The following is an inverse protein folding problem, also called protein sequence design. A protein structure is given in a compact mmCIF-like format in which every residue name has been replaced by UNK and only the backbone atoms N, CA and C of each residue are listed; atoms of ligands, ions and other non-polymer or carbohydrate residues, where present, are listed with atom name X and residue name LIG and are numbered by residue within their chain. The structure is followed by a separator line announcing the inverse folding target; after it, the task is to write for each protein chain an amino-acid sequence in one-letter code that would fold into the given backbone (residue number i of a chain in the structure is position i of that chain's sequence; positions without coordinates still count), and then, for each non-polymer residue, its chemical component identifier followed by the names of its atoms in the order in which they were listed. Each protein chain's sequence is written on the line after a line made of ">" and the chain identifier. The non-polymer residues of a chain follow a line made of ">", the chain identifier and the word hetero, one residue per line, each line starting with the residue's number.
data_IF_495082811100
#
_entry.id   IF_495082811100
#
_cell.length_a   1.000
_cell.length_b   1.000
_cell.length_c   1.000
_cell.angle_alpha   90.00
_cell.angle_beta   90.00
_cell.angle_gamma   90.00
#
_symmetry.space_group_name_H-M   'P 1'
#
loop_
_entity.id
_entity.type
_entity.pdbx_description
1 polymer ?
#
# COMPACT_ATOMS: atom_id res chain seq x y z
N UNK A 1 -4.65 -12.11 -18.27
CA UNK A 1 -3.70 -12.50 -19.10
C UNK A 1 -3.51 -11.94 -21.08
N UNK A 2 -4.59 -11.87 -21.42
CA UNK A 2 -5.04 -11.23 -22.64
C UNK A 2 -5.08 -9.89 -22.72
N UNK A 3 -4.96 -9.05 -21.65
CA UNK A 3 -5.31 -7.81 -21.36
C UNK A 3 -3.98 -6.97 -21.27
N UNK A 4 -3.19 -7.74 -20.38
CA UNK A 4 -1.33 -7.44 -20.27
C UNK A 4 -0.61 -7.89 -21.03
N UNK A 5 -0.90 -8.70 -22.13
CA UNK A 5 -0.70 -8.76 -23.27
C UNK A 5 -0.59 -8.44 -24.47
N UNK A 6 -1.76 -7.45 -24.53
CA UNK A 6 -2.39 -6.38 -25.61
C UNK A 6 -1.07 -5.34 -25.35
N UNK A 7 -1.53 -5.10 -23.62
CA UNK A 7 -0.41 -3.84 -23.61
C UNK A 7 0.53 -3.63 -23.62
N UNK A 8 1.36 -5.15 -23.24
CA UNK A 8 2.66 -5.75 -23.68
C UNK A 8 3.39 -5.13 -24.96
N UNK A 9 2.24 -5.99 -25.97
CA UNK A 9 2.92 -5.66 -27.66
C UNK A 9 2.63 -4.08 -28.25
N UNK A 10 1.80 -3.30 -27.52
CA UNK A 10 1.20 -1.98 -27.52
C UNK A 10 2.29 -1.42 -27.43
N UNK A 11 3.12 -1.19 -25.90
CA UNK A 11 3.69 -0.72 -25.67
C UNK A 11 5.09 -0.77 -26.22
N UNK A 12 5.63 -2.33 -26.67
CA UNK A 12 7.36 -2.75 -27.19
C UNK A 12 6.82 -2.10 -28.69
N UNK A 13 5.63 -1.83 -29.46
CA UNK A 13 5.69 -1.53 -30.64
C UNK A 13 5.68 0.33 -30.77
N UNK A 14 5.12 0.70 -29.38
CA UNK A 14 5.25 2.33 -29.07
C UNK A 14 6.50 2.57 -28.84
N UNK A 15 7.14 1.71 -28.30
CA UNK A 15 8.89 1.73 -28.28
C UNK A 15 9.74 2.01 -29.46
N UNK A 16 9.65 0.66 -29.98
CA UNK A 16 10.03 0.92 -31.58
C UNK A 16 10.33 1.66 -32.59
N UNK A 17 8.52 2.24 -32.19
CA UNK A 17 8.28 3.05 -33.86
C UNK A 17 9.30 4.58 -33.59
N UNK A 18 9.85 4.35 -32.44
CA UNK A 18 10.60 6.08 -32.41
C UNK A 18 12.08 5.88 -32.08
N UNK A 19 12.89 4.92 -33.29
CA UNK A 19 14.34 4.42 -33.16
C UNK A 19 14.31 4.81 -34.63
N UNK A 20 13.39 5.40 -34.97
CA UNK A 20 13.42 5.96 -36.58
C UNK A 20 14.59 7.38 -36.56
N UNK A 21 15.71 7.54 -37.48
CA UNK A 21 16.02 8.95 -37.55
C UNK A 21 16.32 10.23 -37.84
N UNK A 22 14.31 10.06 -38.16
CA UNK A 22 13.73 11.72 -38.47
C UNK A 22 13.25 12.35 -37.08
N UNK A 23 13.23 11.45 -35.87
CA UNK A 23 12.30 12.46 -34.53
C UNK A 23 14.01 12.91 -33.60
N UNK A 24 15.02 12.60 -34.26
CA UNK A 24 16.14 13.62 -33.55
C UNK A 24 16.24 15.15 -34.35
N UNK A 25 15.42 15.48 -35.05
CA UNK A 25 15.63 16.73 -35.69
C UNK A 25 14.24 17.31 -35.19
N UNK A 26 13.68 17.05 -34.97
CA UNK A 26 12.32 18.12 -34.22
C UNK A 26 12.20 17.68 -32.84
N UNK A 27 12.36 18.94 -32.04
CA UNK A 27 12.80 19.06 -30.50
C UNK A 27 11.13 18.51 -29.63
N UNK A 28 9.97 17.98 -30.04
CA UNK A 28 9.14 17.61 -29.02
C UNK A 28 8.64 16.03 -30.09
N UNK A 29 8.70 15.01 -28.20
CA UNK A 29 8.51 14.11 -27.66
C UNK A 29 6.62 14.17 -27.92
N UNK A 30 6.11 14.67 -29.08
CA UNK A 30 4.87 14.03 -28.79
C UNK A 30 5.04 12.53 -28.79
N UNK A 31 4.11 12.10 -27.27
CA UNK A 31 3.83 10.68 -27.00
C UNK A 31 2.21 10.77 -26.80
N UNK A 32 2.13 9.71 -28.01
CA UNK A 32 0.73 9.62 -27.53
C UNK A 32 0.38 8.38 -26.30
N UNK A 33 -0.39 8.49 -25.17
CA UNK A 33 -0.26 7.35 -23.81
C UNK A 33 -0.87 5.83 -24.50
N UNK A 34 -0.28 4.90 -24.47
CA UNK A 34 -0.93 3.42 -24.38
C UNK A 34 -2.00 3.51 -23.77
N UNK A 35 -2.95 2.69 -24.02
CA UNK A 35 -3.94 2.75 -23.40
C UNK A 35 -4.03 1.80 -22.13
N UNK A 36 -3.61 2.44 -21.13
CA UNK A 36 -2.98 1.40 -19.83
C UNK A 36 -4.33 0.37 -18.88
N UNK A 37 -4.13 -0.09 -18.08
CA UNK A 37 -5.18 -1.27 -17.44
C UNK A 37 -5.03 -0.76 -15.96
N UNK A 38 -6.33 -0.72 -15.46
CA UNK A 38 -6.89 -0.83 -14.33
C UNK A 38 -7.45 -2.14 -13.63
N UNK A 39 -6.73 -2.69 -12.58
CA UNK A 39 -7.17 -3.63 -12.04
C UNK A 39 -7.68 -3.79 -10.84
N UNK A 40 -9.10 -4.41 -10.06
CA UNK A 40 -9.69 -4.02 -9.33
C UNK A 40 -10.13 -5.21 -9.13
N UNK A 41 -10.50 -5.48 -7.81
CA UNK A 41 -11.23 -6.65 -6.71
C UNK A 41 -10.98 -6.92 -5.33
N UNK A 42 -10.86 -7.93 -4.74
CA UNK A 42 -10.76 -8.27 -3.22
C UNK A 42 -9.39 -8.19 -2.55
N UNK A 43 -9.11 -8.44 -1.61
CA UNK A 43 -7.45 -8.46 -1.63
C UNK A 43 -7.18 -10.30 -1.85
N UNK A 44 -5.96 -10.27 -2.20
CA UNK A 44 -5.33 -11.80 -1.80
C UNK A 44 -5.62 -12.82 -3.87
N UNK A 45 -5.88 -11.53 -4.77
CA UNK A 45 -6.47 -11.77 -6.01
C UNK A 45 -5.58 -12.08 -7.09
N UNK A 46 -3.95 -11.90 -6.81
CA UNK A 46 -2.75 -11.91 -7.21
C UNK A 46 -3.08 -10.84 -8.50
N UNK A 47 -3.17 -9.75 -8.27
CA UNK A 47 -3.17 -8.03 -9.21
C UNK A 47 -1.95 -7.91 -8.96
N UNK A 48 -1.30 -8.05 -7.48
CA UNK A 48 0.05 -7.50 -7.46
C UNK A 48 0.85 -8.80 -8.11
N UNK A 49 0.77 -9.97 -8.41
CA UNK A 49 1.46 -11.01 -9.26
C UNK A 49 1.58 -10.28 -10.72
N UNK A 50 0.18 -10.30 -11.00
CA UNK A 50 0.23 -9.59 -12.87
C UNK A 50 0.70 -8.51 -13.10
N UNK A 51 0.83 -7.68 -11.86
CA UNK A 51 1.36 -6.62 -12.27
C UNK A 51 3.16 -6.88 -12.35
N UNK A 52 3.61 -7.14 -11.55
CA UNK A 52 4.88 -7.54 -11.17
C UNK A 52 5.36 -8.37 -12.43
N UNK A 53 4.74 -9.55 -12.87
CA UNK A 53 5.21 -10.27 -13.69
C UNK A 53 5.50 -9.19 -15.49
N UNK A 54 3.92 -8.51 -15.44
CA UNK A 54 4.22 -7.64 -16.75
C UNK A 54 5.31 -6.31 -16.59
N UNK A 55 5.70 -6.14 -15.31
CA UNK A 55 7.09 -4.60 -15.29
C UNK A 55 8.43 -5.28 -15.53
N UNK A 56 8.11 -6.52 -14.81
CA UNK A 56 9.39 -6.97 -15.19
C UNK A 56 9.76 -7.36 -16.91
N UNK A 57 9.01 -7.84 -17.38
CA UNK A 57 8.53 -8.24 -18.93
C UNK A 57 8.98 -7.47 -19.82
N UNK A 58 8.84 -6.23 -19.58
CA UNK A 58 8.71 -5.11 -20.29
C UNK A 58 10.40 -4.58 -20.48
N UNK A 59 11.09 -4.57 -21.75
CA UNK A 59 12.46 -4.87 -22.04
C UNK A 59 13.16 -2.71 -21.96
N UNK A 60 12.23 -2.00 -21.28
CA UNK A 60 12.83 -0.95 -21.18
C UNK A 60 12.97 -0.28 -20.12
N UNK A 61 13.61 0.50 -19.80
CA UNK A 61 14.31 1.30 -18.05
C UNK A 61 13.21 2.04 -17.69
N UNK A 62 12.52 3.03 -18.87
CA UNK A 62 11.46 3.86 -18.59
C UNK A 62 10.41 3.83 -18.45
N UNK A 63 10.29 2.69 -16.97
CA UNK A 63 9.29 2.23 -16.27
C UNK A 63 9.17 2.60 -14.69
N UNK A 64 8.51 3.20 -14.07
CA UNK A 64 8.23 3.22 -12.48
C UNK A 64 7.15 2.27 -12.02
N UNK A 65 7.62 1.67 -10.99
CA UNK A 65 5.99 0.93 -9.98
C UNK A 65 6.59 1.18 -8.38
N UNK A 66 5.58 2.07 -7.92
CA UNK A 66 5.80 2.58 -6.75
C UNK A 66 4.40 2.06 -6.22
N UNK A 67 4.10 1.80 -4.83
CA UNK A 67 2.39 2.16 -4.28
C UNK A 67 2.32 3.67 -4.39
N UNK A 68 0.86 3.70 -4.58
CA UNK A 68 0.07 4.99 -4.68
C UNK A 68 0.44 6.09 -3.92
N UNK A 69 0.61 5.59 -2.68
CA UNK A 69 0.89 6.81 -1.52
C UNK A 69 1.88 7.21 -1.63
N UNK A 70 3.36 6.46 -1.98
CA UNK A 70 4.78 6.84 -2.07
C UNK A 70 4.91 7.97 -3.12
N UNK A 71 3.74 7.46 -4.37
CA UNK A 71 3.95 8.55 -5.17
C UNK A 71 3.32 9.55 -4.89
N UNK A 72 2.27 9.92 -4.24
CA UNK A 72 1.54 11.11 -4.01
C UNK A 72 2.38 11.47 -2.86
N UNK A 73 3.33 11.33 -1.73
CA UNK A 73 4.47 11.57 -0.97
C UNK A 73 5.53 12.32 -1.96
N UNK A 74 5.77 11.77 -2.74
CA UNK A 74 7.22 12.34 -3.39
C UNK A 74 6.68 13.12 -4.46
N UNK A 75 5.13 13.78 -4.90
CA UNK A 75 4.63 14.32 -5.68
C UNK A 75 4.22 15.71 -4.65
N UNK A 76 4.03 15.67 -3.40
CA UNK A 76 3.92 16.92 -2.22
C UNK A 76 5.37 17.61 -2.02
N UNK A 77 6.40 16.66 -1.88
CA UNK A 77 7.83 16.57 -2.19
C UNK A 77 8.12 17.76 -3.23
N UNK A 78 8.35 17.22 -4.17
CA UNK A 78 8.58 18.49 -5.54
C UNK A 78 7.96 19.54 -5.31
N UNK A 79 6.41 19.38 -4.60
CA UNK A 79 5.41 20.86 -5.00
C UNK A 79 6.05 22.03 -4.42
N UNK A 80 6.89 21.62 -2.94
CA UNK A 80 7.78 22.02 -2.37
C UNK A 80 8.64 22.61 -2.62
N UNK A 81 9.72 22.05 -3.71
CA UNK A 81 10.50 22.48 -4.38
C UNK A 81 10.48 23.74 -5.42
N UNK A 82 9.12 24.12 -5.63
CA UNK A 82 8.84 24.89 -6.99
C UNK A 82 7.65 25.76 -6.04
N UNK A 83 8.07 26.92 -4.89
CA UNK A 83 7.68 27.76 -4.48
C UNK A 83 7.04 29.23 -5.67
N UNK A 84 6.21 29.71 -5.74
CA UNK A 84 5.60 30.43 -6.70
C UNK A 84 5.91 30.16 -7.78
N UNK A 85 5.68 29.05 -8.41
CA UNK A 85 5.37 28.47 -9.87
C UNK A 85 3.42 28.37 -9.66
N UNK A 86 3.35 28.72 -10.72
CA UNK A 86 2.10 29.03 -11.40
C UNK A 86 0.75 27.66 -11.57
N UNK A 87 2.07 26.76 -12.33
CA UNK A 87 1.81 25.28 -12.98
C UNK A 87 2.66 24.59 -12.12
N UNK A 88 2.64 24.10 -10.74
CA UNK A 88 3.73 23.02 -10.43
C UNK A 88 3.66 21.36 -10.95
N UNK A 89 2.11 21.53 -11.24
CA UNK A 89 1.79 19.85 -11.41
C UNK A 89 2.04 19.68 -13.01
N UNK A 90 2.51 20.71 -13.29
CA UNK A 90 2.74 20.37 -15.02
C UNK A 90 4.23 20.29 -15.37
N UNK A 91 5.02 20.72 -14.37
CA UNK A 91 6.76 20.46 -14.07
C UNK A 91 6.59 19.41 -13.44
N UNK A 92 5.95 18.84 -12.27
CA UNK A 92 6.50 17.80 -12.08
C UNK A 92 5.66 16.35 -12.85
N UNK A 93 4.55 16.59 -13.36
CA UNK A 93 4.32 15.46 -14.14
C UNK A 93 5.14 15.29 -15.65
N UNK A 94 6.15 16.62 -15.66
CA UNK A 94 6.88 16.44 -17.60
C UNK A 94 8.53 15.64 -16.43
N UNK A 95 8.58 15.95 -14.90
CA UNK A 95 9.69 15.18 -14.73
C UNK A 95 9.54 13.78 -15.11
N UNK A 96 8.20 13.55 -14.03
CA UNK A 96 7.93 11.82 -14.25
C UNK A 96 7.25 11.18 -15.55
N UNK A 97 7.16 11.91 -16.52
CA UNK A 97 7.06 11.24 -17.88
C UNK A 97 8.96 11.48 -18.41
N UNK A 98 9.80 12.13 -18.35
CA UNK A 98 11.06 12.26 -18.57
C UNK A 98 11.25 10.81 -18.10
N UNK A 99 11.43 10.38 -16.81
CA UNK A 99 11.73 9.48 -15.74
C UNK A 99 10.95 8.17 -16.36
N UNK A 100 9.38 7.90 -16.83
CA UNK A 100 8.81 6.92 -16.99
C UNK A 100 7.78 7.41 -18.02
N UNK A 101 7.68 6.02 -19.17
CA UNK A 101 6.70 5.83 -19.89
C UNK A 101 5.52 5.32 -19.19
N UNK A 102 5.58 4.52 -18.73
CA UNK A 102 4.62 3.36 -17.44
C UNK A 102 5.29 3.81 -16.07
N UNK A 103 3.60 3.89 -15.64
CA UNK A 103 3.90 4.18 -14.30
C UNK A 103 2.82 2.90 -13.85
N UNK A 104 3.57 2.13 -13.39
CA UNK A 104 2.47 1.09 -12.06
C UNK A 104 2.52 1.16 -11.02
N UNK A 105 0.86 1.88 -10.59
CA UNK A 105 0.65 1.79 -9.01
C UNK A 105 0.19 0.78 -8.55
N UNK A 106 0.39 0.53 -7.15
CA UNK A 106 0.01 -0.91 -6.49
C UNK A 106 -0.86 0.09 -5.37
N UNK A 107 -1.56 -0.57 -5.25
CA UNK A 107 -2.93 0.09 -4.40
C UNK A 107 -3.44 1.22 -4.14
N UNK A 108 -3.90 1.51 -5.41
CA UNK A 108 -4.85 2.66 -5.54
C UNK A 108 -5.71 3.41 -5.35
N UNK A 109 -5.38 4.02 -3.79
CA UNK A 109 -6.54 4.72 -3.01
C UNK A 109 -6.36 6.13 -2.93
N UNK A 110 -7.40 6.61 -2.73
CA UNK A 110 -7.40 8.30 -2.64
C UNK A 110 -8.25 8.45 -1.44
N UNK A 111 -7.86 8.47 -0.25
CA UNK A 111 -8.46 9.27 1.05
C UNK A 111 -8.18 10.64 1.35
N UNK A 112 -7.22 11.55 1.03
CA UNK A 112 -7.28 12.51 1.63
C UNK A 112 -7.16 13.67 0.56
N UNK A 113 -7.77 14.37 1.37
CA UNK A 113 -8.49 16.24 0.17
C UNK A 113 -7.47 16.29 -0.90
N UNK A 114 -6.41 16.25 0.43
CA UNK A 114 -5.13 17.12 -0.54
C UNK A 114 -4.79 16.46 -2.19
N UNK A 115 -4.70 15.36 -1.85
CA UNK A 115 -4.42 14.36 -2.78
C UNK A 115 -5.52 13.90 -4.28
N UNK A 116 -6.57 14.22 -3.63
CA UNK A 116 -7.99 14.23 -4.36
C UNK A 116 -7.59 15.45 -5.40
N UNK A 117 -7.52 16.50 -4.78
CA UNK A 117 -7.43 18.05 -5.44
C UNK A 117 -6.66 18.45 -6.61
N UNK A 118 -5.51 17.09 -6.36
CA UNK A 118 -4.15 17.71 -7.04
C UNK A 118 -4.31 16.42 -8.24
N UNK A 119 -4.94 15.42 -8.28
CA UNK A 119 -4.62 14.35 -8.89
C UNK A 119 -5.31 14.22 -10.42
N UNK A 120 -6.39 15.46 -10.38
CA UNK A 120 -7.36 15.26 -11.69
C UNK A 120 -6.33 16.42 -12.75
N UNK A 121 -5.43 17.21 -12.34
CA UNK A 121 -4.17 17.90 -13.11
C UNK A 121 -3.42 17.41 -13.35
N UNK A 122 -2.70 16.09 -12.42
CA UNK A 122 -1.73 15.60 -11.87
C UNK A 122 -1.77 14.36 -13.67
N UNK A 123 -2.82 13.78 -13.41
CA UNK A 123 -3.51 12.30 -14.52
C UNK A 123 -3.39 13.48 -15.83
N UNK A 124 -4.54 14.18 -16.24
CA UNK A 124 -4.39 15.39 -17.32
C UNK A 124 -2.87 15.67 -18.01
N UNK A 125 -1.87 16.11 -16.97
CA UNK A 125 -0.69 16.26 -17.41
C UNK A 125 0.30 14.98 -17.72
N UNK A 126 0.21 14.03 -17.38
CA UNK A 126 0.67 12.81 -17.40
C UNK A 126 0.47 12.59 -18.32
N UNK A 127 -0.76 11.98 -18.80
CA UNK A 127 -1.34 11.45 -19.85
C UNK A 127 -1.06 12.63 -21.34
N UNK A 128 -1.27 13.96 -21.06
CA UNK A 128 -0.70 14.85 -22.45
C UNK A 128 1.06 14.22 -22.38
N UNK A 129 1.71 14.10 -21.62
CA UNK A 129 2.87 13.13 -21.75
C UNK A 129 3.42 12.59 -22.14
N UNK A 130 1.98 11.38 -22.38
CA UNK A 130 2.30 10.11 -23.04
C UNK A 130 2.86 9.36 -22.23
N UNK A 131 2.52 9.14 -20.88
CA UNK A 131 2.44 8.08 -19.74
C UNK A 131 1.31 7.20 -19.76
N UNK A 132 1.44 6.00 -19.80
CA UNK A 132 0.32 4.69 -19.62
C UNK A 132 0.68 4.58 -17.87
N UNK A 133 -0.69 4.67 -17.85
CA UNK A 133 -1.16 4.43 -16.43
C UNK A 133 -1.55 2.64 -16.23
N UNK A 134 -0.90 2.08 -15.23
CA UNK A 134 -1.07 0.59 -15.15
C UNK A 134 -1.76 0.67 -13.27
N UNK A 135 -2.43 0.38 -12.67
CA UNK A 135 -2.98 0.53 -11.63
C UNK A 135 -4.18 -1.10 -11.00
N UNK A 136 -3.30 -1.06 -9.60
CA UNK A 136 -3.71 -2.34 -8.61
C UNK A 136 -5.16 -1.64 -7.69
N UNK A 137 -6.12 -2.13 -7.58
CA UNK A 137 -6.75 -1.19 -6.39
C UNK A 137 -8.11 -2.52 -5.84
N UNK A 138 -8.37 -1.94 -4.71
CA UNK A 138 -9.45 -2.81 -3.89
C UNK A 138 -10.99 -2.41 -4.67
N UNK A 139 -10.86 -1.36 -5.36
CA UNK A 139 -12.05 -0.67 -5.60
C UNK A 139 -12.37 -0.17 -7.03
N UNK A 140 -13.15 -0.31 -7.58
CA UNK A 140 -13.79 0.21 -9.13
C UNK A 140 -13.69 1.93 -9.70
N UNK A 141 -13.24 2.35 -9.92
CA UNK A 141 -12.55 3.32 -10.01
C UNK A 141 -14.06 4.60 -9.82
N UNK A 142 -15.35 4.10 -9.78
CA UNK A 142 -16.29 4.88 -9.61
C UNK A 142 -16.80 5.08 -8.41
N UNK A 143 -16.11 4.17 -7.66
CA UNK A 143 -16.31 4.09 -5.66
C UNK A 143 -14.70 4.57 -5.36
N UNK A 144 -13.60 5.20 -6.36
CA UNK A 144 -12.74 6.15 -5.19
C UNK A 144 -13.08 7.41 -4.54
N UNK A 145 -12.53 7.90 -3.66
CA UNK A 145 -13.32 8.76 -2.43
C UNK A 145 -14.46 9.11 -2.89
N UNK A 146 -15.56 7.64 -2.34
CA UNK A 146 -16.86 8.35 -2.56
C UNK A 146 -17.49 9.28 -1.56
N UNK A 147 -17.02 8.90 -0.51
CA UNK A 147 -17.54 9.65 0.44
C UNK A 147 -16.76 11.65 1.17
N UNK A 148 -15.94 11.64 -0.02
CA UNK A 148 -14.56 12.21 0.31
C UNK A 148 -15.21 13.84 0.43
N UNK A 149 -14.97 14.66 0.91
CA UNK A 149 -14.83 16.13 1.00
C UNK A 149 -14.49 16.84 -0.87
N UNK A 150 -15.49 17.75 -0.48
CA UNK A 150 -15.35 18.08 -2.29
C UNK A 150 -15.09 17.00 -3.18
N UNK A 151 -15.80 16.29 -3.54
CA UNK A 151 -15.52 14.77 -4.26
C UNK A 151 -15.87 15.18 -5.65
N UNK A 152 -16.92 16.14 -6.30
CA UNK A 152 -17.06 16.42 -7.27
C UNK A 152 -15.54 17.24 -8.48
N UNK A 153 -14.43 17.65 -7.56
CA UNK A 153 -13.82 18.00 -7.71
C UNK A 153 -13.10 17.03 -8.44
N UNK A 154 -12.51 15.69 -7.76
CA UNK A 154 -12.12 14.41 -7.99
C UNK A 154 -12.56 13.59 -9.24
N UNK A 155 -13.88 13.83 -9.76
CA UNK A 155 -14.63 13.15 -10.74
C UNK A 155 -13.86 13.28 -11.74
N UNK A 156 -13.22 14.87 -12.27
CA UNK A 156 -12.17 14.67 -13.52
C UNK A 156 -11.25 13.37 -13.27
N UNK A 157 -10.72 13.43 -12.53
CA UNK A 157 -9.89 11.83 -12.30
C UNK A 157 -9.87 10.38 -12.86
N UNK A 158 -11.35 10.63 -11.98
CA UNK A 158 -11.47 9.01 -12.19
C UNK A 158 -12.14 9.14 -13.93
N UNK A 159 -12.88 10.10 -14.26
CA UNK A 159 -12.91 10.32 -15.94
C UNK A 159 -11.82 10.21 -16.61
N UNK A 160 -10.49 11.01 -16.64
CA UNK A 160 -9.42 10.35 -17.14
C UNK A 160 -8.68 8.87 -16.79
N UNK A 161 -9.04 8.52 -15.83
CA UNK A 161 -8.60 6.50 -15.58
C UNK A 161 -9.51 5.88 -16.41
N UNK A 162 -10.57 6.14 -16.61
CA UNK A 162 -11.54 5.29 -17.34
C UNK A 162 -11.21 6.02 -18.45
N UNK A 163 -10.55 6.47 -19.09
CA UNK A 163 -10.59 7.27 -20.80
C UNK A 163 -9.46 6.33 -20.90
N UNK A 164 -7.95 6.22 -19.82
CA UNK A 164 -7.05 6.08 -20.42
C UNK A 164 -6.87 4.87 -20.08
N UNK A 165 -7.48 4.16 -19.39
CA UNK A 165 -7.28 2.75 -18.86
C UNK A 165 -8.73 1.67 -19.40
N UNK A 166 -8.44 0.75 -19.70
CA UNK A 166 -9.38 -0.89 -19.58
C UNK A 166 -9.40 -0.85 -18.04
N UNK A 167 -10.87 -0.83 -17.93
CA UNK A 167 -11.36 -1.56 -16.69
C UNK A 167 -11.05 -2.91 -16.36
N UNK A 168 -10.17 -3.76 -15.49
CA UNK A 168 -10.46 -5.31 -15.47
C UNK A 168 -11.04 -5.61 -14.00
N UNK A 169 -11.83 -6.40 -13.81
CA UNK A 169 -12.33 -7.14 -12.30
C UNK A 169 -11.09 -8.46 -12.60
N UNK A 170 -10.81 -8.16 -11.53
CA UNK A 170 -9.91 -9.60 -11.07
C UNK A 170 -10.09 -10.41 -10.14
N UNK A 171 -11.62 -10.67 -9.72
CA UNK A 171 -12.30 -11.55 -8.70
C UNK A 171 -12.33 -12.77 -9.35
N UNK A 172 -11.49 -12.86 -8.84
CA UNK A 172 -11.43 -15.08 -9.33
C UNK A 172 -12.35 -15.65 -8.10
N UNK A 173 -12.96 -15.11 -7.30
CA UNK A 173 -13.95 -15.56 -6.22
C UNK A 173 -13.19 -16.13 -4.82
N UNK A 174 -12.24 -16.86 -4.92
CA UNK A 174 -11.19 -17.38 -3.41
C UNK A 174 -10.49 -15.94 -2.93
N UNK A 175 -10.23 -16.02 -1.62
CA UNK A 175 -9.56 -15.15 -1.33
C UNK A 175 -8.62 -16.10 -0.51
N UNK A 176 -7.78 -16.63 -0.88
CA UNK A 176 -6.40 -17.50 -0.45
C UNK A 176 -6.27 -17.02 0.99
N UNK A 177 -5.85 -15.69 0.91
CA UNK A 177 -5.40 -14.86 2.43
C UNK A 177 -6.02 -14.96 3.42
N UNK A 178 -7.82 -14.31 3.07
CA UNK A 178 -8.45 -14.51 4.34
C UNK A 178 -8.68 -16.35 4.59
N UNK A 179 -8.99 -16.76 3.65
CA UNK A 179 -8.74 -18.60 4.04
C UNK A 179 -8.04 -18.76 5.06
N UNK A 180 -6.65 -18.44 4.78
CA UNK A 180 -5.38 -18.89 5.96
C UNK A 180 -5.82 -18.41 7.40
N UNK A 181 -6.14 -16.82 7.30
CA UNK A 181 -6.07 -16.06 8.25
C UNK A 181 -7.21 -16.61 8.75
N UNK A 182 -8.38 -17.23 8.66
CA UNK A 182 -9.38 -17.83 9.32
C UNK A 182 -9.28 -19.21 9.77
N UNK A 183 -8.44 -20.03 9.40
CA UNK A 183 -7.51 -21.19 9.81
C UNK A 183 -6.25 -20.78 10.93
N UNK A 184 -5.54 -19.59 10.71
CA UNK A 184 -4.77 -19.42 11.25
C UNK A 184 -4.89 -19.62 13.21
N UNK A 185 -4.73 -19.60 13.85
CA UNK A 185 -4.23 -18.65 15.22
C UNK A 185 -3.74 -17.68 14.93
N UNK A 186 -4.12 -16.36 15.64
CA UNK A 186 -3.82 -14.98 15.19
C UNK A 186 -2.99 -14.40 16.37
N UNK A 187 -3.05 -15.03 17.67
CA UNK A 187 -2.55 -14.80 18.79
C UNK A 187 -1.56 -15.93 19.39
N UNK A 188 -0.20 -15.77 19.67
CA UNK A 188 0.56 -17.06 19.89
C UNK A 188 0.42 -16.72 21.41
N UNK A 189 1.16 -17.43 22.34
CA UNK A 189 1.89 -17.59 23.33
C UNK A 189 2.25 -19.15 24.14
N UNK A 190 3.16 -19.29 25.33
CA UNK A 190 3.94 -18.14 25.50
C UNK A 190 4.88 -18.21 24.30
N UNK A 191 6.29 -16.91 23.88
CA UNK A 191 7.32 -16.66 23.28
C UNK A 191 8.10 -18.18 23.43
N UNK A 192 7.89 -18.82 22.29
CA UNK A 192 8.51 -19.87 21.96
C UNK A 192 9.11 -20.21 20.64
N UNK A 193 9.84 -21.30 20.48
CA UNK A 193 10.30 -21.62 19.23
C UNK A 193 8.41 -22.07 18.28
N UNK A 194 7.88 -22.44 19.05
CA UNK A 194 6.69 -22.89 17.98
C UNK A 194 5.91 -21.91 17.60
N UNK A 195 5.69 -20.95 18.01
CA UNK A 195 4.95 -19.72 18.05
C UNK A 195 6.09 -18.79 17.15
N UNK A 196 7.04 -18.40 16.80
CA UNK A 196 7.92 -18.02 16.30
C UNK A 196 8.10 -18.98 14.78
N UNK A 197 7.68 -19.93 14.79
CA UNK A 197 7.52 -21.06 13.48
C UNK A 197 5.98 -20.52 12.76
N UNK A 198 5.20 -20.47 13.85
CA UNK A 198 4.18 -20.08 13.42
C UNK A 198 3.60 -18.62 12.48
N UNK A 199 4.70 -17.90 13.09
CA UNK A 199 4.78 -16.80 12.08
C UNK A 199 5.42 -16.67 11.29
N UNK A 200 6.15 -17.48 11.11
CA UNK A 200 6.67 -17.34 9.68
C UNK A 200 5.87 -18.11 9.06
N UNK A 201 4.94 -19.23 9.65
CA UNK A 201 3.89 -19.80 8.10
C UNK A 201 3.04 -18.61 7.86
N UNK A 202 2.44 -17.68 8.65
CA UNK A 202 1.72 -16.98 8.62
C UNK A 202 1.90 -15.78 7.34
N UNK A 203 3.15 -15.58 7.81
CA UNK A 203 4.18 -14.30 6.79
C UNK A 203 4.10 -15.50 5.28
N UNK A 204 4.60 -16.66 5.56
CA UNK A 204 4.60 -17.25 4.17
C UNK A 204 3.19 -17.44 2.95
N UNK A 205 2.46 -17.37 3.70
CA UNK A 205 0.69 -17.55 3.47
C UNK A 205 0.36 -16.60 3.43
N UNK A 206 0.42 -15.47 3.99
CA UNK A 206 -0.37 -14.00 3.33
C UNK A 206 0.87 -13.44 2.33
N UNK A 207 1.55 -14.12 1.82
CA UNK A 207 2.93 -13.73 0.79
C UNK A 207 3.01 -14.54 -0.41
N UNK A 208 1.97 -15.53 -0.80
CA UNK A 208 2.22 -16.69 -1.71
C UNK A 208 2.87 -16.34 -3.03
N UNK A 209 2.70 -15.24 -3.74
CA UNK A 209 3.21 -14.82 -4.92
C UNK A 209 4.43 -14.01 -4.58
N UNK A 210 5.01 -13.74 -3.54
CA UNK A 210 6.20 -13.00 -3.19
C UNK A 210 7.63 -14.04 -3.90
N UNK A 211 8.17 -12.98 -4.23
CA UNK A 211 9.26 -13.31 -5.38
C UNK A 211 10.37 -13.49 -4.44
N UNK A 212 10.37 -12.19 -3.75
CA UNK A 212 11.81 -11.38 -3.03
C UNK A 212 11.51 -10.90 -2.07
N UNK A 213 11.07 -11.51 -0.47
CA UNK A 213 10.89 -10.39 0.75
C UNK A 213 12.18 -9.96 1.26
N UNK A 214 12.17 -9.26 1.33
CA UNK A 214 13.41 -8.09 2.10
C UNK A 214 13.64 -7.89 3.05
N UNK A 215 14.70 -8.34 4.18
CA UNK A 215 15.29 -8.90 5.35
C UNK A 215 15.47 -7.86 6.11
N UNK A 216 15.41 -7.67 7.10
CA UNK A 216 15.50 -6.07 7.64
C UNK A 216 15.35 -4.60 7.20
N UNK A 217 14.38 -4.79 6.61
CA UNK A 217 13.74 -3.66 5.69
C UNK A 217 13.60 -2.48 6.48
N UNK A 218 14.44 -1.21 5.84
CA UNK A 218 14.44 -0.24 6.86
C UNK A 218 13.29 1.06 6.38
N UNK A 219 12.16 0.89 6.83
CA UNK A 219 11.25 1.72 6.52
C UNK A 219 11.31 3.58 7.02
N UNK A 220 11.25 4.08 5.93
CA UNK A 220 11.43 5.40 6.85
C UNK A 220 9.73 5.90 6.61
N UNK A 221 9.65 6.21 7.91
CA UNK A 221 8.00 6.30 7.99
C UNK A 221 8.07 7.91 8.98
N UNK A 222 7.45 9.23 8.54
CA UNK A 222 7.49 10.15 9.46
C UNK A 222 8.66 10.67 9.46
N UNK A 223 10.05 10.67 8.53
CA UNK A 223 11.26 10.71 8.39
C UNK A 223 12.44 9.73 9.83
N UNK A 224 11.28 8.98 10.22
CA UNK A 224 12.48 8.14 11.34
C UNK A 224 12.16 6.76 10.45
N UNK A 225 13.39 6.27 11.17
CA UNK A 225 13.67 4.92 10.46
C UNK A 225 12.67 3.65 11.53
N UNK A 226 12.09 2.91 10.78
CA UNK A 226 11.93 1.76 11.63
C UNK A 226 12.03 0.40 10.59
N UNK A 227 12.82 -0.70 11.57
CA UNK A 227 13.06 -1.62 10.97
C UNK A 227 12.00 -2.75 11.10
N UNK A 228 11.67 -3.09 9.94
CA UNK A 228 10.75 -5.12 9.36
C UNK A 228 11.69 -6.02 9.57
N UNK A 229 11.60 -6.63 10.16
CA UNK A 229 12.48 -8.15 10.37
C UNK A 229 12.49 -8.37 8.94
N UNK A 230 10.81 -8.79 8.41
CA UNK A 230 10.55 -8.97 6.76
C UNK A 230 9.61 -8.33 6.24
N UNK A 231 9.64 -8.20 4.84
CA UNK A 231 8.56 -6.70 4.16
C UNK A 231 8.23 -7.95 2.90
N UNK A 232 7.46 -8.16 2.47
CA UNK A 232 6.90 -8.13 0.93
C UNK A 232 5.87 -8.01 0.78
N UNK A 233 5.57 -6.99 -0.71
CA UNK A 233 3.98 -7.09 -0.93
C UNK A 233 3.56 -5.72 -0.17
N UNK A 234 2.02 -5.84 0.37
CA UNK A 234 1.77 -5.30 1.73
C UNK A 234 1.95 -6.00 3.04
N UNK A 235 2.41 -6.72 3.42
CA UNK A 235 2.96 -7.31 4.61
C UNK A 235 3.94 -7.44 5.10
N UNK A 236 4.06 -6.89 6.37
CA UNK A 236 5.26 -6.66 7.65
C UNK A 236 5.05 -7.58 8.65
N UNK A 237 7.00 -7.38 8.90
CA UNK A 237 6.81 -8.43 9.91
C UNK A 237 7.55 -7.60 11.13
N UNK A 238 7.06 -6.91 12.25
CA UNK A 238 8.31 -6.20 13.21
C UNK A 238 7.77 -6.77 14.41
N UNK A 239 8.92 -6.41 15.04
CA UNK A 239 9.54 -6.75 16.87
C UNK A 239 8.85 -5.63 17.69
N UNK A 240 7.67 -6.49 18.54
CA UNK A 240 7.21 -5.31 19.78
C UNK A 240 8.29 -3.86 19.72
N UNK A 241 9.56 -4.16 20.09
CA UNK A 241 9.92 -3.19 20.68
C UNK A 241 10.17 -1.93 19.45
N UNK A 242 10.30 -2.03 17.75
CA UNK A 242 10.27 -1.44 17.08
C UNK A 242 9.01 -0.55 16.50
N UNK A 243 8.04 -1.06 16.98
CA UNK A 243 7.01 -0.61 16.85
C UNK A 243 6.35 0.63 18.05
N UNK A 244 6.87 -0.09 19.30
CA UNK A 244 6.10 0.28 20.49
C UNK A 244 7.09 1.06 21.48
N UNK A 245 8.49 0.73 21.40
CA UNK A 245 9.60 1.11 22.09
C UNK A 245 10.44 2.38 21.46
N UNK A 246 10.99 3.74 22.17
CA UNK A 246 11.41 5.05 21.23
C UNK A 246 10.12 5.83 20.83
N UNK A 247 10.91 6.91 20.31
CA UNK A 247 10.20 7.54 19.76
C UNK A 247 9.05 7.73 18.95
N UNK A 248 7.90 6.93 18.77
CA UNK A 248 6.54 6.41 18.29
C UNK A 248 5.43 7.27 18.36
N UNK A 249 4.77 7.88 17.74
CA UNK A 249 3.62 8.51 17.63
C UNK A 249 2.47 7.84 17.00
N UNK A 250 1.54 8.78 16.46
CA UNK A 250 0.29 7.62 16.13
C UNK A 250 0.22 8.26 14.50
N UNK A 251 0.93 9.13 14.19
CA UNK A 251 1.10 9.05 12.96
C UNK A 251 1.79 7.84 11.96
N UNK A 252 2.85 7.59 12.72
CA UNK A 252 3.33 6.11 12.59
C UNK A 252 2.97 4.95 11.98
N UNK A 253 1.59 5.18 12.98
CA UNK A 253 0.84 3.56 12.70
C UNK A 253 -0.49 4.05 12.00
N UNK A 254 -1.06 5.66 11.61
CA UNK A 254 -1.58 6.01 10.64
C UNK A 254 -0.93 5.16 8.87
N UNK A 255 0.41 5.74 9.14
CA UNK A 255 1.34 5.67 7.96
C UNK A 255 1.50 4.04 7.70
N UNK A 256 2.15 3.28 8.69
CA UNK A 256 2.37 1.80 8.33
C UNK A 256 0.75 1.30 8.51
N UNK A 257 -0.32 1.31 8.93
CA UNK A 257 -1.48 1.00 8.46
C UNK A 257 -2.40 1.98 6.93
N UNK A 258 -1.49 2.26 6.16
CA UNK A 258 -2.06 2.87 5.04
C UNK A 258 -1.16 1.98 3.87
N UNK A 259 0.00 1.30 4.39
CA UNK A 259 1.14 0.65 3.66
C UNK A 259 0.51 -0.81 3.91
N UNK A 260 0.16 -1.35 4.66
CA UNK A 260 0.41 -2.88 5.12
C UNK A 260 -1.15 -3.26 5.45
N UNK A 261 -1.26 -3.94 4.47
CA UNK A 261 -2.65 -4.35 5.13
C UNK A 261 -2.67 -5.86 5.94
N UNK A 262 -1.67 -6.15 6.15
CA UNK A 262 -1.39 -7.02 7.54
C UNK A 262 -0.17 -6.88 7.70
N UNK A 263 0.02 -7.57 9.75
CA UNK A 263 0.77 -6.86 10.40
C UNK A 263 1.39 -7.84 11.10
N UNK A 264 2.42 -8.56 11.45
CA UNK A 264 3.12 -9.66 12.04
C UNK A 264 3.97 -8.88 13.22
N UNK A 265 3.20 -9.19 14.37
CA UNK A 265 4.23 -8.33 15.47
C UNK A 265 4.81 -9.14 16.47
N UNK A 266 5.61 -9.63 16.42
CA UNK A 266 6.62 -10.32 17.59
C UNK A 266 6.96 -9.67 18.76
N UNK A 267 7.05 -10.83 20.30
CA UNK A 267 7.87 -10.40 20.98
C UNK A 267 7.18 -9.29 22.19
N UNK A 268 5.39 -9.52 21.78
CA UNK A 268 4.72 -8.47 22.84
C UNK A 268 5.10 -9.09 23.49
N UNK A 269 5.89 -7.89 25.24
CA UNK A 269 6.52 -8.31 26.48
C UNK A 269 4.77 -8.00 27.30
N UNK A 270 4.68 -8.27 27.93
CA UNK A 270 3.80 -8.07 29.57
C UNK A 270 4.11 -6.38 29.73
N UNK A 271 3.26 -5.79 29.57
CA UNK A 271 3.13 -4.07 30.26
C UNK A 271 2.69 -4.11 30.88
N UNK A 272 2.78 -3.16 31.88
CA UNK A 272 2.39 -2.73 33.46
C UNK A 272 2.64 -0.91 33.62
N UNK A 273 2.85 -0.92 34.84
CA UNK A 273 3.20 0.70 35.90
C UNK A 273 4.42 1.32 35.13
N UNK A 274 5.26 0.33 35.01
CA UNK A 274 6.40 1.04 34.54
C UNK A 274 6.37 0.69 32.93
N UNK A 275 5.87 0.53 31.92
CA UNK A 275 6.04 0.50 30.49
C UNK A 275 4.65 1.31 30.31
N UNK A 276 4.17 2.10 30.49
CA UNK A 276 2.65 2.66 30.55
C UNK A 276 2.89 3.20 29.26
N UNK A 277 3.89 3.60 28.79
CA UNK A 277 4.25 4.87 27.78
C UNK A 277 4.82 3.72 26.37
N UNK A 278 4.72 2.64 27.09
CA UNK A 278 4.87 0.84 25.85
C UNK A 278 3.67 1.13 25.76
N UNK A 279 3.07 1.14 26.54
CA UNK A 279 1.27 0.20 26.42
C UNK A 279 0.21 1.55 25.53
N UNK A 280 1.09 2.78 25.70
CA UNK A 280 -0.21 3.77 25.28
C UNK A 280 0.43 3.71 23.87
N UNK A 281 1.92 3.33 23.17
CA UNK A 281 1.51 3.18 21.66
C UNK A 281 1.25 1.87 21.48
N UNK A 282 1.27 0.89 22.29
CA UNK A 282 0.66 -0.29 21.55
C UNK A 282 -0.53 -0.14 21.43
N UNK A 283 -1.48 0.47 22.41
CA UNK A 283 -3.10 1.10 22.29
C UNK A 283 -3.14 1.81 21.19
N UNK A 284 -2.22 2.42 21.12
CA UNK A 284 -2.87 3.40 19.64
C UNK A 284 -2.39 2.68 18.64
N UNK A 285 -0.85 1.74 18.54
CA UNK A 285 -1.24 0.93 17.00
C UNK A 285 -2.28 0.33 17.01
N UNK A 286 -3.00 -0.64 17.79
CA UNK A 286 -3.62 -1.53 18.04
C UNK A 286 -5.59 -0.58 17.23
N UNK A 287 -5.62 0.67 18.09
CA UNK A 287 -6.94 1.83 17.36
C UNK A 287 -6.44 1.45 16.24
N UNK A 288 -5.16 2.28 15.57
CA UNK A 288 -5.29 2.89 13.87
C UNK A 288 -5.43 1.49 13.41
N UNK A 289 -4.90 0.50 13.34
CA UNK A 289 -4.69 -0.86 12.75
C UNK A 289 -5.95 -1.47 12.64
N UNK A 290 -6.37 -1.04 13.70
CA UNK A 290 -8.30 -1.62 13.56
C UNK A 290 -9.40 -1.10 13.09
N UNK A 291 -9.19 0.84 13.10
CA UNK A 291 -10.06 1.39 12.06
C UNK A 291 -9.38 1.26 10.85
N UNK A 292 -8.12 0.95 10.05
CA UNK A 292 -8.13 0.96 8.85
C UNK A 292 -8.11 -1.11 8.37
N UNK A 293 -8.49 -1.73 9.55
CA UNK A 293 -8.88 -3.22 9.21
C UNK A 293 -7.71 -4.14 8.67
N UNK A 294 -6.70 -3.46 9.30
CA UNK A 294 -5.18 -4.39 9.32
C UNK A 294 -5.38 -5.31 9.60
N UNK A 295 -5.18 -6.39 9.02
CA UNK A 295 -5.10 -7.93 9.68
C UNK A 295 -3.48 -8.03 10.95
N UNK A 296 -4.04 -8.41 12.31
CA UNK A 296 -2.71 -8.50 13.11
C UNK A 296 -2.74 -10.03 13.52
N UNK A 297 -1.29 -10.58 13.20
CA UNK A 297 -1.33 -11.15 14.37
C UNK A 297 0.16 -10.98 14.94
N UNK A 298 0.00 -11.68 16.15
CA UNK A 298 1.01 -11.56 17.60
C UNK A 298 1.47 -12.56 17.90
N UNK A 299 2.61 -12.32 18.33
CA UNK A 299 2.90 -13.56 19.57
C UNK A 299 3.61 -12.92 20.85
N UNK A 300 3.01 -13.50 22.07
CA UNK A 300 3.05 -12.48 23.24
C UNK A 300 4.10 -13.83 24.02
N UNK A 301 4.61 -12.38 25.24
CA UNK A 301 4.95 -13.42 26.29
C UNK A 301 3.80 -13.79 27.40
N UNK A 302 2.66 -13.50 27.49
CA UNK A 302 1.62 -14.03 28.65
C UNK A 302 0.15 -14.16 27.36
N UNK A 303 -0.90 -14.48 27.97
CA UNK A 303 -2.43 -14.69 27.65
C UNK A 303 -2.31 -13.32 27.30
N UNK A 304 -3.30 -12.95 26.46
CA UNK A 304 -4.15 -11.42 25.90
C UNK A 304 -4.35 -10.40 27.01
N UNK A 305 -5.23 -11.83 28.03
CA UNK A 305 -5.58 -10.72 29.09
C UNK A 305 -4.98 -10.55 30.19
N UNK A 306 -3.73 -10.58 29.83
CA UNK A 306 -2.51 -10.30 31.52
C UNK A 306 -1.48 -9.59 30.16
N UNK A 307 -1.53 -9.27 28.93
CA UNK A 307 -0.87 -8.18 28.46
C UNK A 307 -0.95 -7.27 29.10
N UNK A 308 -1.75 -6.81 30.02
CA UNK A 308 -0.95 -5.19 30.59
C UNK A 308 -1.96 -5.57 32.35
N UNK A 309 -1.12 -5.42 33.04
CA UNK A 309 -1.29 -5.10 34.38
C UNK A 309 -1.23 -4.03 35.44
N UNK A 310 -1.74 -3.78 36.05
CA UNK A 310 -1.57 -2.73 37.33
C UNK A 310 -1.31 -1.25 37.19
N UNK A 311 -1.00 -0.95 35.83
CA UNK A 311 -1.11 0.23 35.77
C UNK A 311 -1.79 1.11 35.03
N UNK A 312 -1.56 2.59 34.49
CA UNK A 312 -2.65 3.70 34.73
C UNK A 312 -3.78 3.55 33.41
N UNK A 313 -3.77 2.60 32.80
CA UNK A 313 -4.35 2.63 31.13
C UNK A 313 -5.59 1.53 31.29
N UNK A 314 -5.49 1.04 32.40
CA UNK A 314 -6.37 -0.30 32.34
C UNK A 314 -7.92 -0.06 31.94
N UNK A 315 -8.35 1.11 31.44
CA UNK A 315 -9.91 1.41 31.13
C UNK A 315 -9.57 1.34 29.69
N UNK A 316 -8.65 1.89 29.23
CA UNK A 316 -8.30 1.78 27.73
C UNK A 316 -8.13 1.04 27.20
N UNK A 317 -7.10 -0.11 28.00
CA UNK A 317 -6.28 -1.68 27.61
C UNK A 317 -7.87 -2.15 27.47
N UNK A 318 -8.12 -2.28 28.79
CA UNK A 318 -9.66 -3.35 28.32
C UNK A 318 -10.63 -3.06 26.55
N UNK A 319 -11.10 -1.70 26.21
CA UNK A 319 -11.29 -1.21 24.48
C UNK A 319 -10.25 -2.30 23.90
N UNK A 320 -8.88 -1.95 23.90
CA UNK A 320 -7.92 -2.34 23.63
C UNK A 320 -8.05 -4.52 23.09
N UNK A 321 -8.19 -4.18 24.31
CA UNK A 321 -8.28 -6.08 24.33
C UNK A 321 -9.69 -6.48 23.66
N UNK A 322 -10.61 -5.79 23.35
CA UNK A 322 -11.87 -6.19 22.93
C UNK A 322 -11.74 -5.80 21.28
N UNK A 323 -10.71 -4.81 20.93
CA UNK A 323 -10.82 -4.65 19.66
C UNK A 323 -9.84 -6.11 18.91
N UNK A 324 -8.71 -6.67 19.69
CA UNK A 324 -7.74 -7.53 19.59
C UNK A 324 -8.29 -9.09 19.69
N UNK A 325 -9.46 -9.09 20.24
CA UNK A 325 -10.45 -10.10 20.06
C UNK A 325 -11.55 -9.83 18.41
N UNK A 326 -12.24 -9.05 18.46
CA UNK A 326 -12.64 -9.11 17.22
C UNK A 326 -12.04 -8.62 16.03
N UNK A 327 -10.62 -8.28 16.00
CA UNK A 327 -9.42 -8.65 14.45
C UNK A 327 -9.73 -9.93 14.59
N UNK A 328 -9.59 -10.87 15.45
CA UNK A 328 -9.64 -12.20 15.33
C UNK A 328 -10.59 -12.88 14.08
N UNK A 329 -11.98 -12.19 14.43
CA UNK A 329 -13.15 -12.72 13.94
C UNK A 329 -13.35 -12.48 12.34
N UNK A 330 -13.94 -13.50 11.86
CA UNK A 330 -14.01 -13.87 10.79
C UNK A 330 -14.98 -12.34 10.02
N UNK A 331 -15.83 -12.12 10.99
CA UNK A 331 -16.31 -10.44 10.37
C UNK A 331 -15.31 -9.50 10.09
N UNK A 332 -14.17 -9.68 10.76
CA UNK A 332 -12.99 -8.39 10.54
C UNK A 332 -12.37 -8.59 9.83
N UNK A 333 -12.18 -10.20 9.58
CA UNK A 333 -10.84 -10.86 8.90
C UNK A 333 -11.34 -10.64 7.30
N UNK A 334 -12.90 -10.22 7.37
CA UNK A 334 -13.46 -10.56 5.94
C UNK A 334 -13.84 -8.75 5.10
N UNK A 335 -13.21 -7.89 6.16
CA UNK A 335 -13.42 -6.76 5.86
C UNK A 335 -12.40 -6.09 5.25
N UNK A 336 -12.35 -5.14 3.71
CA UNK A 336 -11.51 -4.82 2.84
C UNK A 336 -10.60 -4.17 4.05
N UNK A 337 -9.32 -3.89 3.42
CA UNK A 337 -8.41 -2.91 3.85
C UNK A 337 -8.75 -1.80 3.48
N UNK A 338 -8.45 -0.62 4.45
CA UNK A 338 -8.60 0.94 4.49
C UNK A 338 -7.33 1.45 4.06
N UNK A 339 -6.56 1.42 3.11
CA UNK A 339 -5.18 2.87 3.37
C UNK A 339 -5.07 4.30 3.64
#
# INVERSE_FOLDING_TARGET
>A
MRHLQRLYEDLVAASQSKQGMLSKLFGKKDRTPVKGLYFWGGVGRGKTYLVDTFFEALPFKEKVRTHFHRFMKRVHEEMKTLPGEKNPLTIIAKRFSDEARVICFDEFFVSDITDAMILGTLMEELFKNGVTLVATSNIVPDGLYKDGLQRARFLPAIALIKQHTDIVNVDSGVDYRLRHLEQAELFHFPLNEAAHESLKKSFRALTPECTQAVENDKLMIENREIIALRTCDDVAWFEFRQLCDGPRSQNDYIELGKIFHAVILSGVEQMGVTTDDIARRFINMVDEFYDRNVKLIISAEVELKDLYTGGRLNFEFQRTLSRLLEMQSHEFLSRGHKP
#
